data_IF_235118343298
#
_entry.id   IF_235118343298
#
_cell.length_a   1.000
_cell.length_b   1.000
_cell.length_c   1.000
_cell.angle_alpha   90.00
_cell.angle_beta   90.00
_cell.angle_gamma   90.00
#
_symmetry.space_group_name_H-M   'P 1'
#
loop_
_entity.id
_entity.type
_entity.pdbx_description
1 polymer ?
#
# COMPACT_ATOMS: atom_id res chain seq x y z
N UNK A 1 15.77 41.32 -31.98
CA UNK A 1 15.36 42.18 -31.38
C UNK A 1 13.95 42.27 -31.47
N UNK A 2 13.56 41.56 -30.20
CA UNK A 2 11.80 41.82 -30.28
C UNK A 2 11.72 42.98 -29.52
N UNK A 3 10.99 43.53 -29.98
CA UNK A 3 10.04 44.74 -30.49
C UNK A 3 9.51 45.01 -28.74
N UNK A 4 9.70 46.04 -27.87
CA UNK A 4 9.34 46.24 -26.86
C UNK A 4 7.73 47.21 -26.73
N UNK A 5 6.90 46.26 -26.37
CA UNK A 5 5.49 46.81 -26.33
C UNK A 5 5.25 47.45 -25.13
N UNK A 6 5.24 48.61 -25.19
CA UNK A 6 5.02 49.71 -24.18
C UNK A 6 3.86 50.09 -23.71
N UNK A 7 3.45 49.61 -22.43
CA UNK A 7 2.05 49.87 -21.84
C UNK A 7 2.32 50.36 -20.52
N UNK A 8 1.29 51.91 -20.65
CA UNK A 8 1.60 52.89 -19.83
C UNK A 8 1.04 53.07 -18.48
N UNK A 9 1.17 53.44 -17.47
CA UNK A 9 0.71 53.11 -16.17
C UNK A 9 -1.04 53.36 -16.12
N UNK A 10 -0.96 54.89 -16.85
CA UNK A 10 -2.44 55.14 -16.58
C UNK A 10 -3.38 54.57 -17.67
N UNK A 11 -2.72 53.77 -18.69
CA UNK A 11 -3.19 52.87 -19.76
C UNK A 11 -4.92 51.99 -19.06
N UNK A 12 -6.16 52.12 -19.12
CA UNK A 12 -6.67 50.84 -18.75
C UNK A 12 -6.46 49.30 -19.40
N UNK A 13 -5.18 49.48 -20.48
CA UNK A 13 -5.03 47.93 -20.76
C UNK A 13 -3.36 47.45 -19.82
N UNK A 14 -3.24 48.52 -18.72
CA UNK A 14 -2.07 48.39 -17.50
C UNK A 14 -2.84 47.29 -16.67
N UNK A 15 -3.73 47.65 -16.34
CA UNK A 15 -4.92 47.13 -15.12
C UNK A 15 -6.11 46.98 -15.15
N UNK A 16 -7.07 46.31 -15.20
CA UNK A 16 -8.72 45.47 -14.87
C UNK A 16 -8.94 45.40 -13.81
N UNK A 17 -10.28 45.82 -13.61
CA UNK A 17 -10.66 45.40 -12.44
C UNK A 17 -11.53 44.32 -12.94
N UNK A 18 -11.22 42.73 -12.33
CA UNK A 18 -11.35 41.15 -12.91
C UNK A 18 -12.32 40.81 -11.57
N UNK A 19 -13.68 40.27 -11.89
CA UNK A 19 -14.34 39.52 -10.93
C UNK A 19 -14.14 37.94 -11.13
N UNK A 20 -13.51 37.13 -10.41
CA UNK A 20 -13.01 36.24 -10.32
C UNK A 20 -13.97 34.89 -9.94
N UNK A 21 -15.26 34.21 -10.36
CA UNK A 21 -15.62 33.48 -10.39
C UNK A 21 -14.97 31.73 -10.22
N UNK A 22 -15.47 31.02 -9.05
CA UNK A 22 -14.98 29.98 -9.12
C UNK A 22 -15.19 28.97 -7.50
N UNK A 23 -14.67 27.80 -7.32
CA UNK A 23 -15.32 26.78 -6.37
C UNK A 23 -14.06 27.54 -5.34
N UNK A 24 -14.27 27.15 -3.74
CA UNK A 24 -13.42 27.66 -2.88
C UNK A 24 -14.46 26.55 -2.07
N UNK A 25 -12.73 25.82 -1.54
CA UNK A 25 -13.05 24.94 -0.48
C UNK A 25 -13.22 25.38 0.74
N UNK A 26 -13.71 24.83 1.67
CA UNK A 26 -13.69 25.06 3.11
C UNK A 26 -12.60 25.32 3.65
N UNK A 27 -11.63 25.31 3.30
CA UNK A 27 -10.30 25.65 3.79
C UNK A 27 -9.59 27.43 3.47
N UNK A 28 -10.78 27.32 2.27
CA UNK A 28 -10.50 28.96 1.48
C UNK A 28 -9.72 28.48 0.40
N UNK A 29 -9.49 27.77 -0.13
CA UNK A 29 -8.51 27.67 -1.24
C UNK A 29 -9.35 27.42 -2.76
N UNK A 30 -9.12 28.33 -3.41
CA UNK A 30 -9.81 29.00 -4.72
C UNK A 30 -9.16 27.72 -5.92
N UNK A 31 -9.70 26.70 -6.15
CA UNK A 31 -10.25 25.82 -7.45
C UNK A 31 -10.61 25.92 -8.98
N UNK A 32 -11.13 27.24 -8.89
CA UNK A 32 -11.28 27.91 -10.24
C UNK A 32 -12.63 26.91 -10.55
N UNK A 33 -12.83 26.38 -11.67
CA UNK A 33 -13.97 26.03 -12.58
C UNK A 33 -14.05 24.42 -11.83
N UNK A 34 -13.04 23.43 -11.35
CA UNK A 34 -12.69 22.62 -10.26
C UNK A 34 -13.82 22.68 -9.18
N UNK A 35 -15.07 22.09 -9.10
CA UNK A 35 -15.94 21.70 -8.12
C UNK A 35 -15.63 20.40 -7.84
N UNK A 36 -15.50 19.52 -8.14
CA UNK A 36 -14.94 18.36 -7.57
C UNK A 36 -13.65 17.97 -6.70
N UNK A 37 -12.61 19.04 -7.28
CA UNK A 37 -11.46 18.96 -6.55
C UNK A 37 -11.90 19.91 -5.77
N UNK A 38 -12.56 21.03 -5.55
CA UNK A 38 -13.28 22.49 -4.35
C UNK A 38 -14.16 21.25 -2.99
N UNK A 39 -14.63 20.39 -3.44
CA UNK A 39 -15.01 19.69 -2.73
C UNK A 39 -14.56 18.31 -2.06
N UNK A 40 -13.95 17.79 -2.79
CA UNK A 40 -12.85 16.72 -1.93
C UNK A 40 -11.79 17.39 -1.24
N UNK A 41 -11.31 18.80 -1.53
CA UNK A 41 -10.47 18.90 -0.41
C UNK A 41 -11.25 19.78 0.83
N UNK A 42 -12.48 19.96 0.50
CA UNK A 42 -13.03 20.90 1.28
C UNK A 42 -14.08 19.54 2.73
N UNK A 43 -13.82 18.30 2.07
CA UNK A 43 -14.70 17.19 2.64
C UNK A 43 -14.28 16.20 3.80
N UNK A 44 -14.51 16.05 4.61
CA UNK A 44 -13.96 14.87 5.34
C UNK A 44 -14.64 13.44 5.41
N UNK A 45 -15.77 13.41 4.74
CA UNK A 45 -16.49 12.00 4.51
C UNK A 45 -17.81 12.38 3.33
N UNK A 46 -18.05 11.06 2.56
CA UNK A 46 -18.87 10.72 1.75
C UNK A 46 -19.87 10.05 1.70
N UNK A 47 -20.84 9.80 1.01
CA UNK A 47 -21.61 8.30 0.72
C UNK A 47 -21.01 7.56 -0.08
N UNK A 48 -20.75 6.60 0.27
CA UNK A 48 -20.54 5.44 -1.54
C UNK A 48 -21.09 5.67 -2.38
N UNK A 49 -20.51 5.70 -3.67
CA UNK A 49 -20.57 6.05 -4.92
C UNK A 49 -21.50 4.85 -5.43
N UNK A 50 -20.61 3.23 -5.23
CA UNK A 50 -21.62 1.71 -6.02
C UNK A 50 -23.32 1.56 -5.01
N UNK A 51 -23.06 2.19 -3.63
CA UNK A 51 -24.38 1.79 -3.03
C UNK A 51 -24.70 2.60 -1.65
N UNK A 52 -25.50 3.40 -2.18
CA UNK A 52 -26.06 4.59 -1.27
C UNK A 52 -26.24 4.37 0.00
N UNK A 53 -26.91 2.90 0.11
CA UNK A 53 -27.00 2.13 1.60
C UNK A 53 -26.08 1.51 2.30
N UNK A 54 -24.84 2.52 2.06
CA UNK A 54 -23.70 2.07 2.90
C UNK A 54 -23.63 2.74 3.51
N UNK A 55 -22.56 2.65 4.57
CA UNK A 55 -22.26 3.82 5.84
C UNK A 55 -21.42 4.61 5.11
N UNK A 56 -21.77 5.70 5.34
CA UNK A 56 -20.30 7.08 5.25
C UNK A 56 -19.24 6.52 5.47
N UNK A 57 -18.40 7.09 4.48
CA UNK A 57 -16.93 6.98 4.97
C UNK A 57 -16.49 8.15 4.39
N UNK A 58 -14.93 7.96 4.99
CA UNK A 58 -13.90 8.81 5.01
C UNK A 58 -13.84 9.40 2.91
N UNK A 59 -13.80 10.46 2.60
CA UNK A 59 -13.35 10.88 1.69
C UNK A 59 -12.58 11.00 0.94
N UNK A 60 -11.21 9.91 1.33
CA UNK A 60 -9.70 9.47 0.60
C UNK A 60 -9.62 8.11 1.32
N UNK A 61 -10.78 7.55 1.01
CA UNK A 61 -10.51 5.66 0.71
C UNK A 61 -12.15 5.28 0.33
N UNK A 62 -12.26 4.23 0.23
CA UNK A 62 -13.23 3.15 0.10
C UNK A 62 -14.28 2.93 1.11
N UNK A 63 -15.50 3.01 1.13
CA UNK A 63 -16.28 2.35 2.26
C UNK A 63 -16.29 0.82 2.28
N UNK A 64 -15.67 0.51 3.78
CA UNK A 64 -15.49 -0.66 4.55
C UNK A 64 -16.17 -2.10 3.47
N UNK A 65 -17.49 -2.03 3.20
CA UNK A 65 -18.08 -2.98 2.66
C UNK A 65 -17.83 -3.26 1.05
N UNK A 66 -17.91 -2.47 0.41
CA UNK A 66 -16.97 -2.23 -1.35
C UNK A 66 -15.33 -2.78 -1.21
N UNK A 67 -15.21 -2.44 0.05
CA UNK A 67 -13.25 -2.75 0.46
C UNK A 67 -13.22 -4.72 0.65
N UNK A 68 -14.32 -4.87 1.62
CA UNK A 68 -14.56 -6.54 2.12
C UNK A 68 -15.08 -6.90 0.82
N UNK A 69 -15.65 -6.98 -0.04
CA UNK A 69 -16.58 -7.45 -1.75
C UNK A 69 -15.64 -7.76 -2.13
N UNK A 70 -14.21 -6.39 -2.64
CA UNK A 70 -13.10 -6.30 -3.30
C UNK A 70 -12.16 -7.52 -2.88
N UNK A 71 -12.06 -7.23 -1.91
CA UNK A 71 -10.57 -8.03 -1.03
C UNK A 71 -11.39 -9.91 -0.99
N UNK A 72 -12.63 -10.00 -1.06
CA UNK A 72 -12.89 -11.82 -1.00
C UNK A 72 -12.94 -11.44 -2.27
N UNK A 73 -13.39 -11.09 -3.51
CA UNK A 73 -13.20 -11.04 -4.88
C UNK A 73 -11.92 -11.34 -4.92
N UNK A 74 -11.06 -10.93 -5.14
CA UNK A 74 -9.85 -11.14 -5.19
C UNK A 74 -9.49 -12.23 -4.53
N UNK A 75 -9.06 -12.58 -3.25
CA UNK A 75 -8.84 -13.78 -2.54
C UNK A 75 -9.55 -14.90 -3.39
N UNK A 76 -10.93 -15.10 -3.56
CA UNK A 76 -11.39 -15.78 -4.45
C UNK A 76 -10.91 -16.39 -5.64
N UNK A 77 -10.30 -15.48 -6.15
CA UNK A 77 -9.58 -15.84 -7.68
C UNK A 77 -8.41 -15.91 -7.56
N UNK A 78 -7.79 -15.83 -6.39
CA UNK A 78 -6.38 -16.14 -6.35
C UNK A 78 -6.01 -17.73 -6.67
N UNK A 79 -4.87 -17.81 -7.13
CA UNK A 79 -4.13 -19.00 -7.50
C UNK A 79 -3.81 -20.04 -6.17
N UNK A 80 -4.68 -21.50 -6.02
CA UNK A 80 -4.28 -22.15 -4.66
C UNK A 80 -3.64 -22.92 -5.09
N UNK A 81 -2.58 -22.98 -3.83
CA UNK A 81 -1.73 -24.31 -3.85
C UNK A 81 -1.86 -24.73 -2.23
N UNK A 82 -1.78 -26.03 -2.31
CA UNK A 82 -1.69 -26.86 -0.98
C UNK A 82 -0.38 -26.75 -0.08
N UNK A 83 -0.83 -26.25 1.17
CA UNK A 83 0.27 -26.08 2.21
C UNK A 83 1.26 -26.72 2.16
N UNK A 84 2.43 -26.84 2.81
CA UNK A 84 3.72 -27.97 2.81
C UNK A 84 4.67 -27.14 3.96
N UNK A 85 4.01 -26.26 5.02
CA UNK A 85 4.93 -26.03 6.15
C UNK A 85 5.86 -25.03 5.70
N UNK A 86 5.55 -24.06 4.60
CA UNK A 86 5.81 -22.88 4.07
C UNK A 86 5.55 -21.72 5.21
N UNK A 87 6.27 -20.15 5.15
CA UNK A 87 5.70 -19.23 5.66
C UNK A 87 4.39 -19.17 4.81
N UNK A 88 3.32 -18.58 5.93
CA UNK A 88 2.09 -17.98 5.40
C UNK A 88 2.07 -16.64 6.34
N UNK A 89 0.76 -16.40 5.95
CA UNK A 89 -0.08 -14.93 6.66
C UNK A 89 -1.63 -14.74 6.52
N UNK A 90 -2.28 -13.99 7.15
CA UNK A 90 -3.43 -13.62 6.97
C UNK A 90 -3.35 -13.04 5.65
N UNK A 91 -4.40 -12.78 4.66
CA UNK A 91 -4.38 -12.30 3.71
C UNK A 91 -4.63 -9.88 3.74
N UNK A 92 -4.56 -9.75 5.04
CA UNK A 92 -4.32 -8.63 5.30
C UNK A 92 -3.38 -8.22 5.82
N UNK A 93 -2.43 -9.94 6.18
CA UNK A 93 -0.75 -9.36 6.86
C UNK A 93 -1.17 -8.63 8.13
N UNK A 94 -1.83 -8.85 8.78
CA UNK A 94 -2.02 -8.93 10.31
C UNK A 94 -1.24 -10.07 10.97
N UNK A 95 -0.86 -11.20 10.66
CA UNK A 95 -0.14 -12.10 10.84
C UNK A 95 0.46 -13.16 10.57
N UNK A 96 1.28 -13.77 11.06
CA UNK A 96 2.30 -14.58 10.15
C UNK A 96 2.64 -15.91 10.83
N UNK A 97 3.13 -17.07 10.21
CA UNK A 97 3.09 -18.31 10.52
C UNK A 97 4.09 -18.85 10.29
N UNK A 98 4.94 -19.24 10.92
CA UNK A 98 6.67 -19.79 10.22
C UNK A 98 6.56 -21.05 10.50
N UNK A 99 5.65 -22.19 10.95
CA UNK A 99 5.67 -23.34 11.27
C UNK A 99 4.28 -23.76 11.74
N UNK A 100 3.96 -24.80 11.66
CA UNK A 100 2.71 -25.50 11.58
C UNK A 100 1.58 -25.43 13.03
N UNK A 101 2.99 -25.86 14.48
CA UNK A 101 2.52 -25.54 15.56
C UNK A 101 1.74 -23.91 15.85
N UNK A 102 2.40 -22.68 15.70
CA UNK A 102 1.92 -21.68 15.48
C UNK A 102 0.50 -21.51 15.02
N UNK A 103 0.11 -21.66 13.57
CA UNK A 103 -0.70 -21.89 13.43
C UNK A 103 -1.99 -22.77 14.09
N UNK A 104 -1.64 -24.00 14.47
CA UNK A 104 -2.83 -24.66 14.94
C UNK A 104 -2.94 -23.83 16.46
N UNK A 105 -2.00 -23.56 17.37
CA UNK A 105 -2.57 -22.78 18.54
C UNK A 105 -3.24 -22.02 18.67
N UNK A 106 -2.88 -20.97 17.46
CA UNK A 106 -3.77 -19.75 16.76
C UNK A 106 -5.18 -20.11 16.73
N UNK A 107 -5.66 -20.99 16.11
CA UNK A 107 -6.56 -21.47 15.75
C UNK A 107 -7.90 -22.30 17.05
N UNK A 108 -6.72 -22.54 17.26
CA UNK A 108 -7.68 -23.43 18.53
C UNK A 108 -7.82 -22.54 20.05
N UNK A 109 -6.79 -21.77 20.29
CA UNK A 109 -7.27 -20.62 21.39
C UNK A 109 -7.55 -19.76 21.20
N UNK A 110 -7.63 -19.38 20.11
CA UNK A 110 -8.69 -18.37 19.41
C UNK A 110 -10.12 -18.79 19.02
N UNK A 111 -10.53 -19.73 18.73
CA UNK A 111 -11.57 -20.37 18.08
C UNK A 111 -12.10 -20.31 16.55
N UNK A 112 -11.32 -20.49 15.77
CA UNK A 112 -10.88 -19.71 15.12
C UNK A 112 -11.91 -20.86 13.58
N UNK A 113 -12.82 -20.68 13.11
CA UNK A 113 -13.41 -20.86 12.48
C UNK A 113 -12.64 -21.24 10.81
N UNK A 114 -12.37 -22.32 10.56
CA UNK A 114 -11.39 -22.64 8.89
C UNK A 114 -12.05 -22.17 8.34
N UNK A 115 -13.45 -21.84 7.85
CA UNK A 115 -14.73 -21.74 6.73
C UNK A 115 -14.19 -20.16 6.49
N UNK A 116 -13.60 -19.19 7.54
CA UNK A 116 -13.16 -17.53 7.88
C UNK A 116 -11.64 -17.50 7.44
N UNK A 117 -10.93 -18.19 7.80
CA UNK A 117 -9.44 -18.23 7.89
C UNK A 117 -9.46 -17.91 6.03
N UNK A 118 -8.71 -16.85 5.73
CA UNK A 118 -7.94 -16.02 4.38
C UNK A 118 -6.25 -16.15 4.59
N UNK A 119 -6.04 -17.30 4.25
CA UNK A 119 -4.36 -17.41 4.32
C UNK A 119 -3.62 -17.46 2.57
N UNK A 120 -2.78 -16.53 2.78
CA UNK A 120 -1.67 -16.53 1.67
C UNK A 120 -0.34 -17.02 2.64
N UNK A 121 0.66 -17.48 1.06
CA UNK A 121 1.52 -17.30 1.44
C UNK A 121 2.59 -16.64 1.57
N UNK A 122 3.71 -16.35 2.27
CA UNK A 122 4.62 -15.58 2.48
C UNK A 122 5.30 -15.02 1.50
N UNK A 123 5.54 -13.60 1.00
CA UNK A 123 6.57 -12.93 -0.17
C UNK A 123 7.77 -12.87 0.47
N UNK A 124 9.11 -12.79 0.47
CA UNK A 124 9.97 -12.68 1.18
C UNK A 124 10.50 -11.56 0.73
N UNK A 125 10.76 -10.09 1.85
CA UNK A 125 11.22 -8.77 1.20
C UNK A 125 12.61 -8.93 1.75
N UNK A 126 13.38 -8.25 0.53
CA UNK A 126 14.82 -8.66 0.53
C UNK A 126 15.42 -7.32 0.17
N UNK A 127 16.47 -6.71 0.75
CA UNK A 127 16.79 -5.35 0.74
C UNK A 127 17.61 -4.89 -0.92
N UNK A 128 17.43 -3.83 -1.18
CA UNK A 128 17.30 -3.41 -2.48
C UNK A 128 18.62 -2.96 -2.63
N UNK A 129 19.57 -2.95 -3.54
CA UNK A 129 21.23 -2.50 -3.79
C UNK A 129 20.90 -1.23 -3.93
N UNK A 130 21.94 -0.16 -3.37
CA UNK A 130 21.82 0.81 -3.30
C UNK A 130 22.88 1.53 -4.75
N UNK A 131 22.68 2.13 -5.98
CA UNK A 131 23.24 2.99 -6.47
C UNK A 131 23.35 4.64 -5.96
N UNK A 132 25.05 4.62 -5.66
CA UNK A 132 25.40 5.91 -5.24
C UNK A 132 24.94 7.14 -6.11
N UNK A 133 24.34 6.76 -7.92
CA UNK A 133 24.49 7.92 -8.12
C UNK A 133 22.85 8.37 -7.96
N UNK A 134 22.27 7.11 -7.65
CA UNK A 134 20.53 7.88 -7.22
C UNK A 134 20.71 8.31 -5.67
N UNK A 135 21.77 7.26 -4.99
CA UNK A 135 21.45 8.11 -3.34
C UNK A 135 22.21 9.31 -3.33
N UNK A 136 22.88 9.85 -4.34
CA UNK A 136 23.69 11.37 -4.21
C UNK A 136 22.60 12.43 -4.82
N UNK A 137 21.65 12.20 -5.82
CA UNK A 137 21.33 12.62 -7.13
C UNK A 137 20.91 14.12 -6.53
N UNK A 138 20.49 14.47 -5.18
CA UNK A 138 20.30 16.22 -4.97
C UNK A 138 21.55 16.19 -4.66
N UNK A 139 22.64 15.88 -4.15
CA UNK A 139 24.10 16.91 -3.66
C UNK A 139 24.93 16.50 -5.18
N UNK A 140 24.56 15.96 -6.25
CA UNK A 140 25.78 16.58 -7.55
C UNK A 140 24.87 17.64 -8.71
N UNK A 141 26.00 17.90 -8.82
CA UNK A 141 25.62 19.30 -10.03
C UNK A 141 24.69 18.77 -10.98
N UNK A 142 23.72 19.21 -11.86
CA UNK A 142 23.22 18.72 -12.89
C UNK A 142 24.49 18.03 -13.82
N UNK A 143 24.00 16.64 -14.23
CA UNK A 143 24.63 16.06 -15.04
C UNK A 143 26.34 15.71 -14.18
N UNK A 144 26.31 15.41 -12.73
CA UNK A 144 27.27 15.28 -12.05
C UNK A 144 27.92 13.76 -11.92
N UNK A 145 28.67 13.15 -12.09
CA UNK A 145 29.17 11.43 -11.55
C UNK A 145 30.18 11.94 -10.33
N UNK A 146 29.41 10.50 -9.83
CA UNK A 146 31.08 9.99 -8.83
C UNK A 146 32.11 9.51 -8.74
N UNK A 147 33.20 10.38 -8.68
CA UNK A 147 34.16 9.95 -9.19
C UNK A 147 34.97 9.05 -7.91
N UNK A 148 35.00 9.07 -6.53
CA UNK A 148 35.90 8.61 -5.79
C UNK A 148 35.75 6.80 -5.59
N UNK A 149 36.84 6.41 -6.15
CA UNK A 149 37.19 5.02 -6.10
C UNK A 149 36.67 4.68 -4.47
N UNK A 150 37.08 5.05 -3.81
CA UNK A 150 36.67 4.22 -2.57
C UNK A 150 35.62 4.41 -2.17
N UNK A 151 34.79 5.74 -2.32
CA UNK A 151 32.99 5.91 -2.11
C UNK A 151 32.86 4.72 -3.12
N UNK A 152 32.64 4.49 -4.31
CA UNK A 152 32.43 3.65 -5.13
C UNK A 152 32.35 1.93 -4.16
N UNK A 153 34.04 2.06 -4.11
CA UNK A 153 33.83 0.40 -3.90
C UNK A 153 33.45 0.51 -1.97
N UNK A 154 33.02 1.25 -0.95
CA UNK A 154 32.28 1.13 -0.13
C UNK A 154 31.03 0.60 -0.62
N UNK A 155 30.39 1.42 -1.78
CA UNK A 155 28.56 0.97 -1.96
C UNK A 155 29.30 -0.70 -2.64
N UNK A 156 29.81 -0.98 -3.53
CA UNK A 156 30.15 -2.26 -4.24
C UNK A 156 30.13 -3.49 -2.65
N UNK A 157 30.88 -3.28 -1.87
CA UNK A 157 31.00 -3.97 -0.51
C UNK A 157 29.95 -3.70 0.03
N UNK A 158 28.91 -2.72 0.23
CA UNK A 158 27.79 -2.92 1.00
C UNK A 158 26.56 -3.84 0.04
N UNK A 159 26.75 -3.72 -1.45
CA UNK A 159 25.57 -4.28 -2.28
C UNK A 159 26.28 -5.56 -2.09
N UNK A 160 27.18 -5.93 -1.96
CA UNK A 160 27.85 -7.54 -2.00
C UNK A 160 27.25 -8.12 -0.39
N UNK A 161 26.82 -7.55 0.44
CA UNK A 161 26.76 -7.76 1.74
C UNK A 161 24.99 -7.82 1.88
N UNK A 162 24.75 -6.96 1.17
CA UNK A 162 22.70 -6.91 0.86
C UNK A 162 22.44 -8.17 -0.13
N UNK A 163 23.12 -8.29 -0.95
CA UNK A 163 22.99 -9.91 -2.13
C UNK A 163 22.98 -11.20 -1.49
N UNK A 164 23.88 -11.08 -0.64
CA UNK A 164 24.33 -12.07 0.83
C UNK A 164 23.04 -12.15 1.65
N UNK A 165 22.24 -11.10 2.24
CA UNK A 165 21.56 -10.48 3.04
C UNK A 165 20.35 -12.22 3.08
N UNK A 166 19.71 -12.25 3.91
CA UNK A 166 18.25 -13.09 4.43
C UNK A 166 17.47 -12.03 3.94
N UNK A 167 16.19 -12.84 3.67
CA UNK A 167 14.85 -11.89 3.86
C UNK A 167 14.95 -10.87 5.06
N UNK A 168 14.80 -9.64 5.19
CA UNK A 168 14.72 -8.31 6.50
C UNK A 168 13.35 -9.02 7.16
N UNK A 169 12.44 -9.07 6.00
CA UNK A 169 10.81 -9.05 6.32
C UNK A 169 10.17 -10.28 5.50
N UNK A 170 8.40 -9.92 5.57
CA UNK A 170 7.48 -10.99 4.92
C UNK A 170 6.78 -10.14 4.45
N UNK A 171 6.11 -10.14 3.20
CA UNK A 171 4.74 -9.85 2.94
C UNK A 171 3.56 -10.71 2.82
N UNK A 172 2.05 -10.36 2.31
CA UNK A 172 1.87 -11.19 2.03
C UNK A 172 1.87 -11.83 0.69
N UNK A 173 1.63 -12.80 -0.02
CA UNK A 173 1.93 -12.71 -1.28
C UNK A 173 0.60 -13.18 -2.23
N UNK A 174 0.63 -14.03 -3.22
CA UNK A 174 -0.57 -13.60 -4.54
C UNK A 174 -0.73 -15.07 -4.68
N UNK A 175 -0.42 -16.44 -3.80
CA UNK A 175 -1.49 -17.18 -3.76
C UNK A 175 -1.58 -17.79 -2.57
N UNK A 176 -3.26 -18.57 -2.81
CA UNK A 176 -4.20 -18.73 -1.69
C UNK A 176 -3.72 -20.20 -1.08
N UNK A 177 -3.43 -20.09 0.33
CA UNK A 177 -2.89 -21.00 1.10
C UNK A 177 -4.23 -22.12 1.22
N UNK A 178 -4.07 -23.75 0.67
CA UNK A 178 -5.05 -24.65 1.06
C UNK A 178 -4.69 -25.46 1.94
N UNK A 179 -5.19 -25.71 3.37
CA UNK A 179 -4.86 -26.01 4.12
C UNK A 179 -5.29 -28.25 3.99
N UNK A 180 -4.49 -28.68 3.92
CA UNK A 180 -4.07 -30.11 3.76
C UNK A 180 -4.88 -31.07 4.49
N UNK A 181 -5.39 -31.96 4.23
CA UNK A 181 -6.71 -32.94 5.11
C UNK A 181 -6.06 -32.88 6.54
N UNK A 182 -4.75 -33.84 6.21
CA UNK A 182 -3.92 -33.92 7.76
C UNK A 182 -3.97 -32.41 8.66
N UNK A 183 -3.80 -32.03 8.36
CA UNK A 183 -3.67 -30.26 8.99
C UNK A 183 -4.95 -30.21 9.88
N UNK A 184 -6.10 -30.35 8.60
CA UNK A 184 -7.32 -30.29 9.24
C UNK A 184 -7.85 -30.89 10.31
N UNK A 185 -7.42 -32.53 10.65
CA UNK A 185 -7.94 -33.31 11.29
C UNK A 185 -7.16 -33.31 12.63
N UNK A 186 -5.40 -32.71 12.36
CA UNK A 186 -4.75 -32.48 13.84
C UNK A 186 -6.01 -31.22 14.48
N UNK A 187 -6.22 -30.29 13.58
CA UNK A 187 -7.24 -29.13 14.02
C UNK A 187 -8.21 -29.88 15.05
N UNK A 188 -8.92 -30.38 14.56
CA UNK A 188 -10.18 -31.27 14.95
C UNK A 188 -9.62 -32.15 16.21
N UNK A 189 -8.93 -32.56 16.80
CA UNK A 189 -8.13 -33.57 17.23
C UNK A 189 -7.48 -32.66 18.95
N UNK A 190 -7.33 -31.21 18.61
CA UNK A 190 -6.54 -30.22 19.75
C UNK A 190 -7.77 -30.00 20.24
N UNK A 191 -8.99 -29.93 19.29
CA UNK A 191 -9.90 -28.81 19.71
C UNK A 191 -10.61 -30.18 20.35
N UNK A 192 -10.77 -31.48 20.39
CA UNK A 192 -11.73 -32.40 21.17
C UNK A 192 -10.56 -32.38 22.65
N UNK A 193 -9.36 -32.56 22.33
CA UNK A 193 -8.30 -32.36 23.72
C UNK A 193 -8.77 -31.59 24.34
N UNK A 194 -8.54 -29.87 23.99
CA UNK A 194 -8.98 -28.62 24.75
C UNK A 194 -10.42 -28.61 25.41
N UNK A 195 -10.84 -29.58 25.16
CA UNK A 195 -12.64 -29.46 26.08
C UNK A 195 -12.80 -30.89 26.84
N UNK A 196 -11.74 -31.75 27.11
CA UNK A 196 -11.80 -32.86 27.56
C UNK A 196 -11.23 -32.57 28.98
#
# INVERSE_FOLDING_TARGET
MREETVVMYESPEAASIQTVTGWVAADGRFWGNDEHMARYCGSTHRHCAKNPDHPIHETRGWCRACQAEGDATKFAAMPRRSWGGEPITHYDGDRYFFDEESLLDWIVEHEIDLANLKLVFCTPNYPSEIDPSDHFCDDLPEDGEINDDQLLAAFELLNEMIRKCPPLSWSPGNEAVELPPAFIDKVARERLEALA
#
